data_IF_926826216536
#
_entry.id   IF_926826216536
#
_cell.length_a   1.000
_cell.length_b   1.000
_cell.length_c   1.000
_cell.angle_alpha   90.00
_cell.angle_beta   90.00
_cell.angle_gamma   90.00
#
_symmetry.space_group_name_H-M   'P 1'
#
loop_
_entity.id
_entity.type
_entity.pdbx_description
1 polymer ?
#
# COMPACT_ATOMS: atom_id res chain seq x y z
N UNK A 1 0.72 -7.86 -10.25
CA UNK A 1 -0.32 -8.31 -10.47
C UNK A 1 -1.45 -7.85 -11.09
N UNK A 2 -2.38 -7.82 -11.68
CA UNK A 2 -3.17 -7.15 -12.69
C UNK A 2 -4.59 -7.70 -12.56
N UNK A 3 -6.07 -7.78 -11.68
CA UNK A 3 -6.68 -8.36 -11.37
C UNK A 3 -8.13 -7.49 -11.58
N UNK A 4 -9.24 -7.83 -11.77
CA UNK A 4 -10.81 -7.27 -11.76
C UNK A 4 -11.16 -7.11 -10.00
N UNK A 5 -10.53 -7.83 -9.21
CA UNK A 5 -10.55 -7.68 -7.66
C UNK A 5 -11.06 -6.23 -7.34
N UNK A 6 -9.72 -5.35 -7.75
CA UNK A 6 -9.96 -4.13 -7.51
C UNK A 6 -10.65 -2.87 -8.49
N UNK A 7 -11.50 -2.19 -8.56
CA UNK A 7 -12.21 -1.65 -9.41
C UNK A 7 -11.63 0.27 -9.12
N UNK A 8 -11.55 0.83 -10.17
CA UNK A 8 -11.76 2.13 -9.38
C UNK A 8 -12.36 3.16 -8.94
N UNK A 9 -12.68 3.71 -8.21
CA UNK A 9 -13.62 4.40 -7.55
C UNK A 9 -13.95 5.96 -8.17
N UNK A 10 -15.05 6.54 -7.95
CA UNK A 10 -15.05 7.77 -8.37
C UNK A 10 -15.57 8.49 -7.36
N UNK A 11 -14.53 9.44 -6.94
CA UNK A 11 -14.80 10.41 -5.32
C UNK A 11 -14.77 11.74 -6.02
N UNK A 12 -15.51 12.81 -5.87
CA UNK A 12 -15.52 13.91 -5.87
C UNK A 12 -15.70 14.50 -7.43
N UNK A 13 -16.37 13.43 -8.53
CA UNK A 13 -16.19 13.20 -9.82
C UNK A 13 -14.48 12.86 -10.30
N UNK A 14 -13.79 12.81 -9.73
CA UNK A 14 -12.74 11.80 -10.47
C UNK A 14 -11.92 10.60 -9.76
N UNK A 15 -11.72 9.78 -10.67
CA UNK A 15 -11.43 8.68 -10.95
C UNK A 15 -10.01 8.34 -9.72
N UNK A 16 -10.29 7.83 -8.58
CA UNK A 16 -9.28 7.19 -7.42
C UNK A 16 -9.53 5.57 -7.80
N UNK A 17 -7.92 5.65 -7.92
CA UNK A 17 -7.57 4.15 -7.88
C UNK A 17 -6.35 3.45 -6.51
N UNK A 18 -6.92 2.56 -5.81
CA UNK A 18 -6.64 1.97 -5.09
C UNK A 18 -5.39 0.75 -5.74
N UNK A 19 -3.56 0.52 -5.13
CA UNK A 19 -3.00 -0.45 -4.81
C UNK A 19 -2.54 -1.05 -4.22
N UNK A 20 -3.03 -2.11 -4.00
CA UNK A 20 -2.41 -3.31 -3.13
C UNK A 20 -1.46 -3.90 -2.88
N UNK A 21 -1.05 -3.60 -2.02
CA UNK A 21 0.67 -4.28 -1.75
C UNK A 21 0.98 -4.82 -0.27
N UNK A 22 1.10 -6.47 -0.49
CA UNK A 22 0.82 -7.39 0.83
C UNK A 22 2.78 -7.18 1.44
N UNK A 23 2.16 -7.16 2.60
CA UNK A 23 3.55 -6.87 3.92
C UNK A 23 3.74 -8.12 4.22
N UNK A 24 4.14 -9.53 3.49
CA UNK A 24 4.35 -10.69 3.60
C UNK A 24 6.40 -11.03 3.36
N UNK A 25 6.92 -9.95 2.22
CA UNK A 25 7.81 -10.14 2.19
C UNK A 25 9.04 -9.36 2.82
N UNK A 26 10.76 -9.79 2.84
CA UNK A 26 10.92 -8.99 3.15
C UNK A 26 12.96 -9.33 2.91
N UNK A 27 14.14 -9.18 3.71
CA UNK A 27 15.37 -9.50 3.17
C UNK A 27 16.05 -10.91 3.77
N UNK A 28 15.16 -11.42 4.71
CA UNK A 28 15.30 -12.89 5.58
C UNK A 28 14.31 -13.73 5.61
N UNK A 29 14.28 -14.72 5.29
CA UNK A 29 13.25 -15.97 5.29
C UNK A 29 13.35 -17.22 4.64
N UNK A 30 12.94 -18.12 4.59
CA UNK A 30 12.95 -19.13 3.72
C UNK A 30 12.38 -18.94 2.44
N UNK A 31 11.22 -17.96 2.16
CA UNK A 31 10.63 -17.50 0.78
C UNK A 31 11.53 -16.34 0.15
N UNK A 32 10.79 -16.07 -1.39
CA UNK A 32 11.66 -15.22 -2.27
C UNK A 32 11.96 -14.00 -1.60
N UNK A 33 13.40 -13.34 -1.86
CA UNK A 33 13.72 -11.93 -1.30
C UNK A 33 12.63 -11.16 -1.76
N UNK A 34 12.29 -10.18 -1.15
CA UNK A 34 11.60 -8.72 -1.53
C UNK A 34 11.94 -7.66 -0.95
N UNK A 35 10.90 -6.51 -0.82
CA UNK A 35 10.96 -5.18 -0.28
C UNK A 35 10.09 -5.25 0.95
N UNK A 36 10.45 -4.39 2.08
CA UNK A 36 9.74 -4.53 3.03
C UNK A 36 8.11 -3.16 2.72
N UNK A 37 7.10 -3.76 2.89
CA UNK A 37 5.84 -2.63 2.53
C UNK A 37 5.94 -1.34 3.40
N UNK A 38 6.41 -1.63 4.42
CA UNK A 38 6.48 -0.38 5.23
C UNK A 38 7.74 0.58 4.98
N UNK A 39 8.03 0.14 3.89
CA UNK A 39 9.27 1.62 3.39
C UNK A 39 8.11 2.39 2.63
N UNK A 40 7.15 2.11 2.12
CA UNK A 40 6.14 3.18 1.73
C UNK A 40 5.26 3.75 2.50
N UNK A 41 5.01 3.50 3.66
CA UNK A 41 4.20 3.83 4.91
C UNK A 41 4.46 5.18 5.57
N UNK A 42 3.13 6.10 5.37
CA UNK A 42 3.95 7.33 6.25
C UNK A 42 4.49 6.82 7.92
N UNK A 43 4.93 7.73 8.66
CA UNK A 43 5.19 7.80 9.80
C UNK A 43 4.23 9.08 10.83
N UNK A 44 2.89 8.85 10.14
CA UNK A 44 1.83 9.41 11.02
C UNK A 44 0.70 8.19 11.87
N UNK A 45 0.28 8.80 12.99
CA UNK A 45 -0.39 8.06 13.59
C UNK A 45 -2.12 8.76 14.22
N UNK A 46 -3.29 7.49 14.78
CA UNK A 46 -4.04 8.52 14.90
C UNK A 46 -3.80 9.53 16.40
N UNK A 47 -4.89 10.16 16.27
CA UNK A 47 -4.73 11.04 17.18
C UNK A 47 -5.05 10.88 18.81
N UNK A 48 -5.44 9.85 18.68
CA UNK A 48 -5.83 8.92 20.29
C UNK A 48 -5.14 7.86 20.51
N UNK A 49 -4.81 7.25 19.66
CA UNK A 49 -3.91 5.96 19.91
C UNK A 49 -2.55 6.05 19.29
N UNK A 50 -2.23 6.63 18.57
CA UNK A 50 -1.07 6.93 18.00
C UNK A 50 -0.89 5.67 17.11
N UNK A 51 -1.90 4.62 16.50
CA UNK A 51 -1.79 3.54 15.91
C UNK A 51 -1.60 4.07 14.65
N UNK A 52 0.00 3.82 13.80
CA UNK A 52 0.22 4.00 12.43
C UNK A 52 -0.95 4.26 11.40
N UNK A 53 -0.60 5.14 10.23
CA UNK A 53 -1.69 5.33 9.44
C UNK A 53 -1.22 4.11 8.17
N UNK A 54 -1.69 3.04 7.83
CA UNK A 54 -0.96 2.18 7.20
C UNK A 54 -1.91 1.42 6.10
N UNK A 55 -3.49 1.91 6.48
CA UNK A 55 -4.40 1.68 5.45
C UNK A 55 -4.59 2.56 4.34
N UNK A 56 -4.45 3.58 4.47
CA UNK A 56 -4.36 4.87 3.17
C UNK A 56 -2.96 5.74 3.45
N UNK A 57 -2.53 5.54 2.26
CA UNK A 57 -1.62 6.63 1.83
C UNK A 57 -1.41 6.40 0.03
N UNK A 58 -0.44 7.57 -0.32
CA UNK A 58 -0.48 7.99 -1.31
C UNK A 58 1.17 7.48 -1.96
N UNK A 59 0.87 6.76 -2.97
CA UNK A 59 1.81 5.93 -4.00
C UNK A 59 1.91 6.47 -5.51
N UNK A 60 3.01 6.20 -6.13
CA UNK A 60 2.93 5.95 -7.51
C UNK A 60 3.54 4.35 -8.14
N UNK A 61 3.18 4.14 -9.50
CA UNK A 61 3.46 2.92 -9.51
C UNK A 61 4.01 3.31 -11.22
N UNK A 62 5.09 2.60 -11.67
CA UNK A 62 5.73 2.73 -12.90
C UNK A 62 6.51 1.68 -13.28
N UNK A 63 6.82 1.19 -14.53
CA UNK A 63 7.11 -0.22 -15.05
C UNK A 63 8.94 0.08 -14.62
N UNK A 64 9.04 -1.06 -14.46
CA UNK A 64 10.29 -1.36 -14.43
C UNK A 64 10.57 -2.69 -15.70
#
# INVERSE_FOLDING_TARGET
>A
MVTKRLQPLTIDGRTVNTIGIPCHWGFEGATRKGFLANTLTPSVGDANSQTPEYKAFLVNVEKV
#
